data_IF_090855450933
#
_entry.id   IF_090855450933
#
_cell.length_a   1.000
_cell.length_b   1.000
_cell.length_c   1.000
_cell.angle_alpha   90.00
_cell.angle_beta   90.00
_cell.angle_gamma   90.00
#
_symmetry.space_group_name_H-M   'P 1'
#
loop_
_entity.id
_entity.type
_entity.pdbx_description
1 polymer ?
#
# COMPACT_ATOMS: atom_id res chain seq x y z
N UNK A 1 7.22 -24.96 19.98
CA UNK A 1 7.23 -23.89 18.90
C UNK A 1 6.10 -23.07 19.12
N UNK A 2 6.79 -21.58 19.50
CA UNK A 2 6.00 -20.53 19.78
C UNK A 2 6.36 -19.49 18.14
N UNK A 3 4.86 -19.69 17.46
CA UNK A 3 5.06 -18.82 16.17
C UNK A 3 5.46 -17.37 16.52
N UNK A 4 6.37 -17.55 15.54
CA UNK A 4 7.30 -15.97 15.81
C UNK A 4 5.98 -15.21 15.11
N UNK A 5 5.61 -14.15 15.10
CA UNK A 5 4.84 -13.03 14.75
C UNK A 5 5.41 -12.80 13.15
N UNK A 6 4.46 -12.60 12.34
CA UNK A 6 5.32 -12.12 10.99
C UNK A 6 4.58 -10.61 10.49
N UNK A 7 5.17 -9.80 10.02
CA UNK A 7 5.27 -8.42 10.05
C UNK A 7 5.49 -8.10 8.18
N UNK A 8 4.03 -7.67 7.31
CA UNK A 8 4.29 -7.04 6.12
C UNK A 8 4.97 -5.48 6.23
N UNK A 9 6.07 -4.85 5.87
CA UNK A 9 6.25 -3.51 5.29
C UNK A 9 6.35 -3.56 3.61
N UNK A 10 5.16 -3.12 3.15
CA UNK A 10 5.51 -2.27 1.60
C UNK A 10 6.02 -1.31 1.47
N UNK A 11 6.79 -1.68 0.65
CA UNK A 11 7.92 -0.58 0.28
C UNK A 11 7.12 0.77 -0.49
N UNK A 12 7.38 1.82 -0.91
CA UNK A 12 6.80 2.91 -1.46
C UNK A 12 7.52 3.81 -2.41
N UNK A 13 6.94 4.40 -3.21
CA UNK A 13 7.99 5.45 -4.15
C UNK A 13 8.26 6.25 -3.14
N UNK A 14 9.35 6.53 -2.53
CA UNK A 14 10.03 8.01 -1.54
C UNK A 14 9.66 8.94 -2.25
N UNK A 15 9.42 9.20 -3.31
CA UNK A 15 8.66 11.09 -4.36
C UNK A 15 6.95 11.21 -4.05
N UNK A 16 6.51 10.11 -3.43
CA UNK A 16 4.94 10.17 -3.48
C UNK A 16 4.58 11.25 -2.62
N UNK A 17 3.56 12.01 -3.54
CA UNK A 17 3.27 13.22 -2.31
C UNK A 17 2.38 12.37 -0.96
N UNK A 18 1.74 11.83 -0.94
CA UNK A 18 1.17 10.68 0.21
C UNK A 18 2.15 10.79 1.67
N UNK A 19 3.31 10.46 0.81
CA UNK A 19 4.91 10.64 1.56
C UNK A 19 5.02 12.28 2.40
N UNK A 20 5.32 12.65 1.06
CA UNK A 20 5.57 14.38 1.00
C UNK A 20 4.54 14.94 1.79
N UNK A 21 3.53 14.98 1.94
CA UNK A 21 2.22 15.20 2.88
C UNK A 21 2.00 14.86 4.18
N UNK A 22 2.17 13.32 4.25
CA UNK A 22 1.73 12.53 5.24
C UNK A 22 2.89 11.91 5.89
N UNK A 23 3.95 12.42 5.77
CA UNK A 23 4.67 11.46 6.37
C UNK A 23 5.87 12.35 7.40
N UNK A 24 5.23 12.95 8.73
CA UNK A 24 6.06 14.26 8.80
C UNK A 24 7.61 14.03 9.39
N UNK A 25 7.91 12.78 9.87
CA UNK A 25 8.61 11.92 10.84
C UNK A 25 9.33 11.79 9.62
N UNK A 26 9.20 10.05 9.30
CA UNK A 26 10.15 9.18 8.42
C UNK A 26 9.81 9.03 7.08
N UNK A 27 10.53 9.22 6.05
CA UNK A 27 10.33 9.88 4.47
C UNK A 27 11.16 8.99 3.47
N UNK A 28 11.55 7.38 3.90
CA UNK A 28 12.45 6.77 3.15
C UNK A 28 12.07 5.31 4.15
N UNK A 29 12.26 3.93 2.60
CA UNK A 29 11.59 3.65 2.92
C UNK A 29 12.62 2.82 4.33
N UNK A 30 13.76 2.84 3.91
CA UNK A 30 14.98 1.95 4.76
C UNK A 30 14.27 2.59 6.18
N UNK A 31 14.40 3.59 6.50
CA UNK A 31 14.30 4.44 7.62
C UNK A 31 12.94 4.02 8.20
N UNK A 32 11.58 3.31 7.55
CA UNK A 32 10.58 3.04 8.20
C UNK A 32 11.14 1.37 8.40
N UNK A 33 12.00 0.41 7.28
CA UNK A 33 12.19 -0.76 7.86
C UNK A 33 13.31 -0.93 8.99
N UNK A 34 14.15 0.38 9.47
CA UNK A 34 14.42 0.08 10.69
C UNK A 34 14.23 0.64 11.59
N UNK A 35 12.67 0.80 11.63
CA UNK A 35 12.28 1.62 12.61
C UNK A 35 11.56 0.51 13.21
N UNK A 36 10.64 -0.21 12.54
CA UNK A 36 9.70 -1.50 12.34
C UNK A 36 10.91 -2.45 12.94
N UNK A 37 11.95 -3.07 12.91
CA UNK A 37 13.19 -3.75 13.48
C UNK A 37 13.35 -3.60 14.73
N UNK A 38 13.40 -2.25 15.12
CA UNK A 38 14.16 -1.81 16.20
C UNK A 38 12.57 -2.08 17.50
N UNK A 39 11.57 -1.54 16.59
CA UNK A 39 9.94 -1.79 17.69
C UNK A 39 10.25 -3.38 17.75
N UNK A 40 10.56 -4.47 16.51
CA UNK A 40 10.14 -5.55 16.93
C UNK A 40 11.18 -6.36 16.54
N UNK A 41 12.42 -6.66 17.73
CA UNK A 41 12.94 -6.94 17.17
C UNK A 41 13.65 -8.68 17.04
N UNK A 42 12.22 -9.38 17.69
CA UNK A 42 12.10 -10.67 17.90
C UNK A 42 11.01 -11.24 16.62
N UNK A 43 10.21 -10.14 15.75
CA UNK A 43 9.33 -10.46 14.70
C UNK A 43 9.91 -11.22 13.70
N UNK A 44 8.98 -11.63 12.48
CA UNK A 44 9.66 -11.64 11.21
C UNK A 44 8.87 -10.85 10.34
N UNK A 45 10.03 -10.03 9.78
CA UNK A 45 9.83 -8.81 9.08
C UNK A 45 9.96 -9.30 7.38
N UNK A 46 8.72 -9.01 6.48
CA UNK A 46 8.77 -9.59 5.32
C UNK A 46 8.90 -7.93 4.78
N UNK A 47 9.72 -7.33 3.53
CA UNK A 47 9.70 -6.29 2.97
C UNK A 47 9.22 -6.60 2.01
N UNK A 48 8.30 -5.71 1.02
CA UNK A 48 7.93 -6.21 0.16
C UNK A 48 8.30 -4.52 -1.13
N UNK A 49 9.20 -4.69 -1.58
CA UNK A 49 9.17 -3.65 -2.63
C UNK A 49 8.21 -2.97 -3.34
N UNK A 50 8.11 -1.66 -3.66
CA UNK A 50 7.32 -1.20 -5.12
C UNK A 50 7.43 -1.80 -5.80
N UNK A 51 6.19 -2.47 -6.32
CA UNK A 51 6.23 -3.02 -8.03
C UNK A 51 6.70 -1.87 -9.09
N UNK A 52 6.51 -0.70 -9.06
CA UNK A 52 6.87 0.14 -10.32
C UNK A 52 9.08 0.61 -9.76
N UNK A 53 8.94 0.43 -8.55
CA UNK A 53 10.81 0.33 -8.57
C UNK A 53 11.56 -1.13 -8.91
N UNK A 54 10.61 -2.17 -8.41
CA UNK A 54 11.24 -3.47 -9.20
C UNK A 54 11.15 -3.14 -10.74
N UNK A 55 10.17 -2.69 -11.28
CA UNK A 55 10.15 -2.41 -12.47
C UNK A 55 10.89 -1.66 -13.76
N UNK A 56 11.95 -0.68 -12.28
CA UNK A 56 12.69 0.28 -13.51
C UNK A 56 11.77 1.41 -13.55
N UNK A 57 10.28 2.00 -13.43
CA UNK A 57 9.84 2.60 -13.59
C UNK A 57 9.80 3.91 -12.25
N UNK A 58 10.24 3.75 -11.23
CA UNK A 58 10.58 4.78 -10.58
C UNK A 58 11.77 4.42 -10.13
N UNK A 59 13.11 5.61 -9.44
CA UNK A 59 14.19 5.57 -8.83
C UNK A 59 13.86 4.61 -7.51
N UNK A 60 14.87 3.86 -7.34
CA UNK A 60 15.02 2.80 -5.84
C UNK A 60 14.87 4.48 -5.08
N UNK A 61 14.47 3.79 -3.75
CA UNK A 61 14.61 5.04 -2.52
C UNK A 61 16.36 5.03 -2.42
N UNK A 62 16.47 5.93 -1.57
CA UNK A 62 18.33 5.97 -0.65
C UNK A 62 18.33 5.05 0.06
N UNK A 63 19.63 3.78 -0.45
CA UNK A 63 19.89 2.96 0.63
C UNK A 63 19.20 1.83 0.56
N UNK A 64 18.28 1.81 -0.41
CA UNK A 64 17.11 0.64 -0.35
C UNK A 64 18.14 -0.60 -0.99
N UNK A 65 19.31 -0.84 -1.05
CA UNK A 65 19.92 -2.04 -0.97
C UNK A 65 20.66 -2.88 0.44
N UNK A 66 20.52 -2.06 1.45
CA UNK A 66 20.54 -2.18 2.51
C UNK A 66 19.51 -3.06 2.85
N UNK A 67 17.98 -3.38 2.64
CA UNK A 67 17.16 -3.54 2.72
C UNK A 67 17.23 -4.82 3.97
N UNK A 68 17.60 -5.76 3.24
CA UNK A 68 17.72 -7.21 4.07
C UNK A 68 18.81 -7.04 4.96
N UNK A 69 19.34 -5.68 6.03
CA UNK A 69 19.93 -6.06 7.09
C UNK A 69 18.85 -5.99 7.99
N UNK A 70 17.52 -5.20 8.18
CA UNK A 70 16.53 -4.62 8.41
C UNK A 70 15.28 -5.74 8.55
N UNK A 71 15.22 -6.46 7.31
CA UNK A 71 14.10 -7.75 7.40
C UNK A 71 14.50 -8.98 6.88
N UNK A 72 14.06 -9.99 7.75
CA UNK A 72 14.31 -11.29 7.57
C UNK A 72 14.06 -11.72 6.02
N UNK A 73 13.18 -11.68 5.16
CA UNK A 73 13.16 -11.82 4.40
C UNK A 73 12.57 -10.49 2.69
N UNK A 74 12.98 -10.48 1.57
CA UNK A 74 12.06 -9.73 0.52
C UNK A 74 11.44 -10.34 -0.22
N UNK A 75 10.36 -9.58 -0.22
CA UNK A 75 9.15 -10.51 -1.57
C UNK A 75 8.99 -9.41 -2.61
N UNK A 76 9.08 -9.83 -4.04
CA UNK A 76 8.76 -9.71 -5.23
C UNK A 76 7.95 -10.16 -5.91
N UNK A 77 7.65 -10.94 -5.93
CA UNK A 77 6.96 -11.98 -7.21
C UNK A 77 5.38 -12.43 -6.02
N UNK A 78 5.27 -11.91 -4.93
CA UNK A 78 4.02 -12.49 -4.59
C UNK A 78 2.67 -10.86 -4.69
N UNK A 79 1.94 -11.75 -4.71
CA UNK A 79 0.74 -10.56 -4.65
C UNK A 79 0.60 -9.70 -3.77
N UNK A 80 0.40 -8.77 -2.94
CA UNK A 80 0.20 -8.05 -2.03
C UNK A 80 -0.87 -8.52 -0.89
N UNK A 81 -1.99 -8.74 -1.81
CA UNK A 81 -3.28 -9.18 -1.11
C UNK A 81 -3.20 -10.41 -0.31
N UNK A 82 -2.26 -11.26 -0.83
CA UNK A 82 -2.09 -12.82 -0.74
C UNK A 82 -0.62 -12.57 0.43
N UNK A 83 -0.05 -11.90 0.90
CA UNK A 83 0.88 -11.33 1.69
C UNK A 83 0.12 -10.66 2.61
N UNK A 84 -0.81 -9.99 2.72
CA UNK A 84 -1.34 -9.30 3.85
C UNK A 84 -2.43 -10.49 4.26
N UNK A 85 -2.97 -11.41 3.90
CA UNK A 85 -3.79 -12.63 4.36
C UNK A 85 -2.88 -13.70 4.85
N UNK A 86 -1.31 -13.54 4.49
CA UNK A 86 -0.43 -14.44 5.61
C UNK A 86 0.19 -13.87 6.44
N UNK A 87 0.39 -12.79 6.88
CA UNK A 87 0.88 -11.80 8.04
C UNK A 87 -0.14 -11.74 9.28
N UNK A 88 0.83 -11.42 10.33
CA UNK A 88 -0.08 -10.83 11.18
C UNK A 88 -0.18 -9.13 10.86
N UNK A 89 0.23 -8.78 11.53
CA UNK A 89 0.72 -6.92 10.81
C UNK A 89 1.08 -6.70 9.60
N UNK A 90 0.77 -5.30 9.23
CA UNK A 90 0.91 -4.79 8.56
C UNK A 90 1.49 -3.03 8.85
N UNK A 91 2.92 -3.05 8.70
CA UNK A 91 3.54 -1.88 9.19
C UNK A 91 3.69 -0.74 7.70
N UNK A 92 2.78 0.45 7.97
CA UNK A 92 3.02 1.21 6.74
C UNK A 92 3.70 2.71 7.19
N UNK A 93 4.09 3.44 6.11
CA UNK A 93 4.30 4.97 6.07
C UNK A 93 2.91 5.44 6.16
N UNK A 94 2.75 5.53 4.76
CA UNK A 94 1.44 6.12 4.32
C UNK A 94 0.38 5.60 3.15
N UNK A 95 0.84 4.40 2.28
CA UNK A 95 0.61 2.95 1.68
C UNK A 95 -0.92 3.01 2.22
N UNK A 96 -1.56 2.92 0.38
CA UNK A 96 -2.84 2.25 0.52
C UNK A 96 -3.25 0.77 1.17
N UNK A 97 -2.00 0.03 0.71
CA UNK A 97 -1.72 -1.27 1.51
C UNK A 97 -1.88 -1.37 2.96
N UNK A 98 -2.15 -0.62 3.80
CA UNK A 98 -2.62 -0.47 5.10
C UNK A 98 -4.06 -0.18 5.75
N UNK A 99 -4.76 0.40 4.30
CA UNK A 99 -6.11 -0.02 4.16
C UNK A 99 -6.72 -1.09 4.05
N UNK A 100 -5.77 -1.75 2.65
CA UNK A 100 -6.40 -2.84 2.19
C UNK A 100 -6.02 -4.02 3.54
N UNK A 101 -5.27 -4.05 4.42
CA UNK A 101 -5.36 -4.55 5.47
C UNK A 101 -5.83 -4.50 6.84
N UNK A 102 -6.49 -3.41 6.54
CA UNK A 102 -7.87 -2.72 7.77
C UNK A 102 -9.28 -3.95 7.39
N UNK A 103 -9.35 -3.73 5.87
CA UNK A 103 -10.40 -4.38 5.52
C UNK A 103 -10.36 -5.87 5.96
N UNK A 104 -9.00 -6.34 5.47
CA UNK A 104 -9.13 -7.82 6.59
C UNK A 104 -8.94 -8.00 7.54
N UNK A 105 -9.46 -7.04 8.41
CA UNK A 105 -9.23 -7.18 10.02
C UNK A 105 -7.48 -7.50 10.28
N UNK A 106 -6.45 -7.13 9.72
CA UNK A 106 -5.33 -7.49 10.11
C UNK A 106 -4.91 -6.16 11.30
N UNK A 107 -4.05 -6.37 11.98
CA UNK A 107 -3.40 -5.21 13.04
C UNK A 107 -2.59 -4.54 12.47
N UNK A 108 -3.12 -3.03 12.01
CA UNK A 108 -1.94 -2.21 10.97
C UNK A 108 -1.31 -0.95 12.06
N UNK A 109 0.22 -1.05 12.20
CA UNK A 109 0.71 0.12 12.33
C UNK A 109 1.13 1.13 11.29
N UNK A 110 0.90 2.57 11.97
CA UNK A 110 1.10 3.65 11.04
C UNK A 110 2.55 4.32 11.50
N UNK A 111 3.18 4.92 11.04
CA UNK A 111 4.52 5.31 10.89
C UNK A 111 4.31 6.50 10.30
N UNK A 112 3.62 7.09 9.62
CA UNK A 112 3.31 8.13 8.79
C UNK A 112 1.18 8.58 9.14
N UNK A 113 0.83 9.83 8.51
CA UNK A 113 -0.79 9.83 8.75
C UNK A 113 -1.11 9.98 7.46
N UNK A 114 -1.30 8.78 6.93
CA UNK A 114 -2.78 8.01 5.81
C UNK A 114 -3.99 8.83 6.23
N UNK A 115 -4.83 8.80 5.47
CA UNK A 115 -5.92 9.14 5.35
C UNK A 115 -6.66 7.89 6.34
N UNK A 116 -6.88 6.51 6.70
CA UNK A 116 -7.02 5.96 7.27
C UNK A 116 -6.41 5.92 8.86
N UNK A 117 -5.11 6.78 8.72
CA UNK A 117 -4.54 7.30 10.64
C UNK A 117 -5.67 7.81 11.39
N UNK A 118 -5.75 7.70 12.81
CA UNK A 118 -5.75 8.71 13.88
C UNK A 118 -7.21 8.62 13.81
N UNK A 119 -7.95 7.31 13.48
CA UNK A 119 -9.29 7.29 13.51
C UNK A 119 -9.77 6.01 14.99
N UNK A 120 -8.56 5.85 15.27
CA UNK A 120 -8.64 4.78 15.96
C UNK A 120 -8.49 3.15 15.73
N UNK A 121 -8.67 3.00 14.21
CA UNK A 121 -8.57 1.89 13.50
C UNK A 121 -7.08 1.33 13.61
N UNK A 122 -6.24 1.94 13.58
CA UNK A 122 -4.67 1.51 13.53
C UNK A 122 -3.55 2.30 14.91
N UNK A 123 -2.23 1.88 15.10
CA UNK A 123 -1.70 2.47 15.71
C UNK A 123 -0.91 3.03 15.32
N UNK A 124 -0.81 4.11 16.07
CA UNK A 124 -0.28 5.69 15.27
C UNK A 124 1.31 5.91 15.72
N UNK A 125 2.64 5.67 14.94
CA UNK A 125 3.36 5.94 15.87
C UNK A 125 3.74 7.72 15.76
N UNK A 126 2.60 8.00 14.71
CA UNK A 126 2.73 9.38 14.65
C UNK A 126 1.60 9.80 14.77
N UNK A 127 0.55 10.46 15.94
CA UNK A 127 -0.70 10.53 15.94
C UNK A 127 -0.85 11.67 15.46
N UNK A 128 -2.28 11.86 14.36
CA UNK A 128 -2.54 13.27 13.75
C UNK A 128 -3.50 14.13 14.77
N UNK A 129 -3.16 15.34 15.36
CA UNK A 129 -3.80 15.82 16.39
C UNK A 129 -5.28 16.70 15.81
N UNK A 130 -5.23 16.93 14.55
CA UNK A 130 -6.50 17.18 13.93
C UNK A 130 -7.86 16.12 13.94
N UNK A 131 -7.35 14.60 14.18
CA UNK A 131 -8.41 13.44 14.08
C UNK A 131 -8.99 13.55 15.76
N UNK A 132 -9.74 13.56 16.61
CA UNK A 132 -10.46 13.50 17.64
C UNK A 132 -11.27 12.69 17.65
N UNK A 133 -11.79 12.02 16.92
CA UNK A 133 -13.16 11.21 16.68
C UNK A 133 -12.40 9.90 16.72
N UNK A 134 -13.32 8.44 16.75
CA UNK A 134 -13.22 7.12 16.72
C UNK A 134 -14.26 6.85 15.88
N UNK A 135 -13.57 5.93 14.77
CA UNK A 135 -14.53 5.32 13.92
C UNK A 135 -14.49 3.75 14.09
N UNK A 136 -15.83 3.22 13.60
CA UNK A 136 -15.80 1.57 13.27
C UNK A 136 -15.03 1.74 11.78
N UNK A 137 -15.08 0.41 11.43
CA UNK A 137 -14.04 -0.15 9.95
C UNK A 137 -15.07 0.40 8.78
N UNK A 138 -16.34 0.09 9.19
CA UNK A 138 -17.75 0.48 8.29
C UNK A 138 -18.07 2.13 8.06
N UNK A 139 -17.98 2.89 9.21
CA UNK A 139 -17.85 4.52 8.94
C UNK A 139 -16.84 4.63 8.04
N UNK A 140 -15.62 3.99 8.58
CA UNK A 140 -14.41 4.40 7.49
C UNK A 140 -14.95 4.09 6.21
N UNK A 141 -15.11 3.28 5.72
CA UNK A 141 -15.77 2.33 4.63
C UNK A 141 -16.60 3.23 3.41
N UNK A 142 -17.39 3.40 4.47
CA UNK A 142 -19.03 4.47 3.88
C UNK A 142 -18.62 6.11 3.52
N UNK A 143 -17.30 6.54 3.94
CA UNK A 143 -16.53 7.73 4.15
C UNK A 143 -15.66 7.67 3.00
N UNK A 144 -14.99 6.45 3.14
CA UNK A 144 -13.84 6.37 1.84
C UNK A 144 -14.01 5.87 -0.05
N UNK A 145 -14.95 4.57 0.78
CA UNK A 145 -15.31 4.19 -1.23
C UNK A 145 -16.94 4.25 -1.19
N UNK A 146 -17.63 5.17 -0.34
CA UNK A 146 -19.27 5.54 -0.81
C UNK A 146 -18.91 6.41 -1.15
N UNK A 147 -18.96 8.08 0.08
CA UNK A 147 -19.58 8.98 0.08
C UNK A 147 -18.01 10.48 -0.90
N UNK A 148 -16.83 9.54 -0.48
CA UNK A 148 -15.87 10.91 -1.36
C UNK A 148 -15.44 10.43 -2.87
N UNK A 149 -15.29 9.19 -3.13
CA UNK A 149 -15.07 8.80 -4.81
C UNK A 149 -16.24 8.96 -5.57
N UNK A 150 -16.58 9.34 -6.51
CA UNK A 150 -16.81 9.67 -7.83
C UNK A 150 -17.09 7.95 -8.88
N UNK A 151 -17.88 7.26 -8.96
CA UNK A 151 -17.66 6.00 -9.84
C UNK A 151 -18.39 6.20 -10.78
N UNK A 152 -17.78 5.78 -12.13
CA UNK A 152 -18.46 5.77 -13.22
C UNK A 152 -18.38 4.00 -14.05
N UNK A 153 -19.63 3.99 -14.69
CA UNK A 153 -19.94 2.63 -15.29
C UNK A 153 -18.92 2.69 -16.27
N UNK A 154 -18.34 1.65 -16.26
CA UNK A 154 -17.52 1.10 -17.51
C UNK A 154 -18.16 0.41 -18.76
N UNK A 155 -19.63 0.14 -18.66
CA UNK A 155 -20.57 -0.49 -19.49
C UNK A 155 -21.35 0.52 -19.63
N UNK A 156 -21.70 1.73 -19.09
CA UNK A 156 -23.29 2.54 -19.65
C UNK A 156 -21.89 4.04 -19.83
N UNK A 157 -20.99 4.26 -19.25
CA UNK A 157 -20.12 5.85 -19.37
C UNK A 157 -20.92 6.82 -18.22
N UNK A 158 -21.88 6.28 -17.57
CA UNK A 158 -22.95 6.98 -16.37
C UNK A 158 -22.40 7.25 -14.93
N UNK A 159 -22.63 8.16 -14.24
CA UNK A 159 -22.59 7.98 -13.08
C UNK A 159 -22.94 6.53 -12.59
N UNK A 160 -22.60 6.07 -11.45
CA UNK A 160 -22.76 4.63 -10.70
C UNK A 160 -22.22 4.67 -9.38
N UNK A 161 -22.62 3.49 -8.52
CA UNK A 161 -22.31 3.63 -7.61
C UNK A 161 -21.55 2.20 -6.90
N UNK A 162 -20.41 2.40 -5.67
CA UNK A 162 -19.44 1.37 -5.75
C UNK A 162 -19.48 -0.10 -5.85
N UNK A 163 -20.73 -0.42 -5.39
CA UNK A 163 -20.92 -1.46 -5.56
C UNK A 163 -21.64 -2.35 -7.11
N UNK A 164 -21.94 -1.15 -8.00
CA UNK A 164 -21.40 -1.40 -9.25
C UNK A 164 -20.36 -1.54 -9.73
N UNK A 165 -19.71 -0.72 -9.88
CA UNK A 165 -18.52 -0.66 -10.05
C UNK A 165 -17.54 -1.76 -9.67
N UNK A 166 -17.68 -2.62 -8.53
CA UNK A 166 -16.86 -3.52 -8.46
C UNK A 166 -18.29 -4.82 -9.03
N UNK A 167 -19.01 -5.05 -9.20
CA UNK A 167 -19.69 -5.72 -10.26
C UNK A 167 -19.09 -5.88 -11.64
N UNK A 168 -19.19 -4.22 -12.03
CA UNK A 168 -18.28 -4.51 -13.76
C UNK A 168 -16.80 -4.93 -13.78
N UNK A 169 -15.73 -4.49 -12.55
CA UNK A 169 -14.58 -4.87 -12.40
C UNK A 169 -14.45 -6.45 -12.33
N UNK A 170 -15.59 -7.10 -11.84
CA UNK A 170 -15.62 -9.07 -11.31
C UNK A 170 -15.44 -9.19 -12.67
N UNK A 171 -16.85 -8.63 -13.30
CA UNK A 171 -16.84 -9.18 -14.92
C UNK A 171 -16.28 -9.29 -15.57
N UNK A 172 -15.54 -8.40 -15.92
CA UNK A 172 -14.34 -7.46 -16.65
C UNK A 172 -12.99 -8.35 -16.73
N UNK A 173 -12.67 -8.98 -14.81
CA UNK A 173 -11.73 -9.50 -14.72
C UNK A 173 -12.14 -11.11 -15.37
N UNK A 174 -13.22 -11.58 -15.43
CA UNK A 174 -13.85 -13.15 -16.00
C UNK A 174 -13.16 -13.25 -17.41
N UNK A 175 -13.48 -12.08 -18.11
CA UNK A 175 -13.10 -11.55 -19.86
C UNK A 175 -11.67 -11.82 -20.08
N UNK A 176 -11.18 -11.85 -19.22
CA UNK A 176 -9.58 -12.68 -19.47
C UNK A 176 -9.28 -11.29 -19.96
N UNK A 177 -8.93 -9.96 -19.74
CA UNK A 177 -8.36 -8.64 -19.74
C UNK A 177 -6.81 -9.01 -19.90
N UNK A 178 -6.73 -9.00 -21.52
CA UNK A 178 -5.69 -9.42 -21.83
C UNK A 178 -4.44 -8.49 -21.72
N UNK A 179 -3.37 -8.99 -21.34
CA UNK A 179 -2.19 -8.55 -20.83
C UNK A 179 -2.26 -6.87 -21.62
N UNK A 180 -1.48 -6.04 -21.53
CA UNK A 180 -1.54 -4.73 -22.05
C UNK A 180 -1.31 -4.72 -23.38
N UNK A 181 -1.59 -4.28 -24.13
CA UNK A 181 -1.55 -4.29 -25.90
C UNK A 181 0.06 -4.36 -26.49
N UNK A 182 0.36 -4.93 -27.05
CA UNK A 182 1.88 -4.77 -27.48
C UNK A 182 2.21 -4.02 -27.73
N UNK A 183 1.37 -2.72 -28.43
CA UNK A 183 1.74 -1.27 -28.47
C UNK A 183 2.46 -0.23 -27.19
N UNK A 184 1.58 -0.79 -26.38
CA UNK A 184 1.69 0.13 -25.13
C UNK A 184 3.21 -0.40 -24.56
N UNK A 185 3.69 -1.70 -24.78
CA UNK A 185 4.84 -2.26 -24.58
C UNK A 185 5.78 -1.38 -25.07
N UNK A 186 5.39 -1.53 -26.71
CA UNK A 186 5.90 -0.49 -27.64
C UNK A 186 6.33 0.94 -27.20
N UNK A 187 5.51 1.73 -26.64
CA UNK A 187 5.12 3.35 -26.39
C UNK A 187 5.96 3.32 -25.19
N UNK A 188 6.08 2.33 -23.96
CA UNK A 188 7.17 2.24 -23.22
C UNK A 188 8.29 2.43 -23.35
N UNK A 189 8.81 1.59 -24.52
CA UNK A 189 10.40 1.61 -24.79
C UNK A 189 10.79 2.92 -25.72
N UNK A 190 9.42 3.64 -26.51
CA UNK A 190 9.66 5.05 -26.83
C UNK A 190 10.08 6.11 -25.78
N UNK A 191 9.35 6.30 -24.97
CA UNK A 191 9.22 6.81 -24.56
C UNK A 191 10.93 6.75 -23.21
N UNK A 192 11.06 5.64 -22.77
CA UNK A 192 12.22 5.30 -22.35
C UNK A 192 13.55 5.82 -22.75
N UNK A 193 13.47 6.06 -24.38
CA UNK A 193 14.69 6.82 -25.36
C UNK A 193 14.54 8.30 -25.59
N UNK A 194 13.44 8.96 -24.95
CA UNK A 194 12.96 10.27 -25.14
C UNK A 194 13.84 11.00 -24.38
N UNK A 195 14.47 9.85 -23.31
CA UNK A 195 14.45 10.91 -21.79
C UNK A 195 16.22 10.80 -21.91
N UNK A 196 16.91 10.34 -22.61
CA UNK A 196 18.70 10.71 -22.53
C UNK A 196 18.66 12.40 -23.51
#
# INVERSE_FOLDING_TARGET
SLERRVILVPGQVETDASIRFGAPKIKSNIALLRAVREANPEAYVLYKPHPDVVAGLRKKGVSEEDAHRWCDEIVVDVAVHALIEAVDEVHVLTSLTGFEALLRKKTVVSYGQPFYAGWGLTQDMVPAARRTRRLSLDELVAGVLIEYPTYISRTTGRFTTPERALVELLAWRQTGASGLPWWRKGLRWVLRWRKR
#
